data_IF_795057281811
#
_entry.id   IF_795057281811
#
_cell.length_a   1.000
_cell.length_b   1.000
_cell.length_c   1.000
_cell.angle_alpha   90.00
_cell.angle_beta   90.00
_cell.angle_gamma   90.00
#
_symmetry.space_group_name_H-M   'P 1'
#
loop_
_entity.id
_entity.type
_entity.pdbx_description
1 polymer ?
#
# COMPACT_ATOMS: atom_id res chain seq x y z
N UNK A 1 -22.20 4.95 -11.75
CA UNK A 1 -22.68 4.01 -11.00
C UNK A 1 -23.82 4.19 -9.68
N UNK A 2 -24.89 3.64 -9.59
CA UNK A 2 -26.09 4.13 -8.50
C UNK A 2 -26.31 3.40 -7.78
N UNK A 3 -25.02 2.59 -6.88
CA UNK A 3 -24.98 1.51 -5.84
C UNK A 3 -24.95 2.59 -4.86
N UNK A 4 -26.02 2.44 -3.74
CA UNK A 4 -26.48 3.66 -2.63
C UNK A 4 -25.18 3.03 -1.45
N UNK A 5 -24.81 4.01 -1.23
CA UNK A 5 -23.09 4.16 -0.30
C UNK A 5 -22.92 2.40 0.88
N UNK A 6 -24.41 2.72 1.61
CA UNK A 6 -24.15 1.39 2.59
C UNK A 6 -24.32 0.03 1.83
N UNK A 7 -24.36 -0.28 0.75
CA UNK A 7 -24.07 -1.29 -0.24
C UNK A 7 -22.60 -1.31 -0.61
N UNK A 8 -22.23 -0.17 -1.04
CA UNK A 8 -20.77 -0.03 -2.06
C UNK A 8 -20.35 -0.57 -0.53
N UNK A 9 -20.13 0.17 1.01
CA UNK A 9 -19.05 -0.02 1.65
C UNK A 9 -19.25 -1.46 2.15
N UNK A 10 -20.33 -2.69 2.09
CA UNK A 10 -20.39 -3.81 2.37
C UNK A 10 -19.89 -4.26 1.47
N UNK A 11 -19.87 -4.17 0.30
CA UNK A 11 -19.05 -4.99 -0.88
C UNK A 11 -17.64 -5.08 -0.80
N UNK A 12 -17.40 -3.64 -0.47
CA UNK A 12 -16.18 -3.72 -0.40
C UNK A 12 -15.51 -4.18 0.91
N UNK A 13 -16.06 -4.67 1.65
CA UNK A 13 -15.35 -5.12 2.99
C UNK A 13 -15.23 -6.95 2.69
N UNK A 14 -13.75 -6.96 3.43
CA UNK A 14 -12.90 -8.02 2.64
C UNK A 14 -12.37 -8.32 4.73
N UNK A 15 -12.63 -9.76 5.08
CA UNK A 15 -11.96 -10.26 5.87
C UNK A 15 -11.33 -10.98 5.46
N UNK A 16 -9.61 -10.73 5.94
CA UNK A 16 -8.81 -11.49 5.20
C UNK A 16 -7.38 -12.14 6.11
N UNK A 17 -7.61 -13.27 6.66
CA UNK A 17 -6.57 -13.79 6.64
C UNK A 17 -4.94 -14.15 6.62
N UNK A 18 -3.85 -13.83 6.83
CA UNK A 18 -2.74 -13.48 6.48
C UNK A 18 -1.61 -13.83 7.59
N UNK A 19 -0.80 -15.05 7.47
CA UNK A 19 0.16 -14.91 8.56
C UNK A 19 -0.55 -15.28 9.75
N UNK A 20 -1.23 -15.69 10.13
CA UNK A 20 -1.95 -15.49 11.77
C UNK A 20 -3.09 -14.16 11.95
N UNK A 21 -2.13 -13.14 11.43
CA UNK A 21 -3.50 -11.62 11.32
C UNK A 21 -5.08 -12.33 10.80
N UNK A 22 -5.76 -11.51 11.33
CA UNK A 22 -6.91 -11.44 11.36
C UNK A 22 -7.10 -9.62 10.92
N UNK A 23 -7.39 -9.30 9.25
CA UNK A 23 -7.01 -7.62 8.53
C UNK A 23 -8.19 -7.49 7.80
N UNK A 24 -9.08 -6.73 8.58
CA UNK A 24 -10.06 -6.16 7.43
C UNK A 24 -9.71 -4.88 6.70
N UNK A 25 -10.05 -5.53 5.44
CA UNK A 25 -9.92 -4.81 4.35
C UNK A 25 -10.83 -4.15 3.67
N UNK A 26 -11.07 -2.84 3.23
CA UNK A 26 -11.99 -1.58 2.68
C UNK A 26 -10.89 -1.61 1.12
N UNK A 27 -11.94 -2.63 -0.27
CA UNK A 27 -11.88 -1.65 -1.59
C UNK A 27 -12.94 -0.51 -1.36
N UNK A 28 -12.11 0.57 -1.52
CA UNK A 28 -13.20 2.22 -1.81
C UNK A 28 -12.93 1.98 -3.38
N UNK A 29 -14.09 2.38 -4.07
CA UNK A 29 -13.97 2.42 -5.23
C UNK A 29 -15.08 3.95 -5.43
N UNK A 30 -15.23 4.44 -4.00
CA UNK A 30 -16.26 5.86 -3.77
C UNK A 30 -15.71 6.92 -3.16
N UNK A 31 -15.32 8.43 -3.00
CA UNK A 31 -14.82 9.12 -2.15
C UNK A 31 -14.94 9.10 -0.76
N UNK A 32 -15.93 9.02 -0.33
CA UNK A 32 -17.11 9.00 0.68
C UNK A 32 -16.07 7.67 1.70
N UNK A 33 -15.83 6.43 0.71
CA UNK A 33 -15.19 5.26 1.46
C UNK A 33 -13.87 5.60 1.42
N UNK A 34 -13.22 6.07 0.64
CA UNK A 34 -11.81 7.10 0.79
C UNK A 34 -11.40 7.65 2.46
N UNK A 35 -12.60 8.35 2.40
CA UNK A 35 -12.23 9.18 3.30
C UNK A 35 -12.74 8.42 4.66
N UNK A 36 -13.89 7.78 4.67
CA UNK A 36 -13.82 6.96 5.95
C UNK A 36 -12.98 5.71 6.46
N UNK A 37 -12.38 5.49 5.37
CA UNK A 37 -10.93 4.56 5.38
C UNK A 37 -9.39 5.16 5.54
N UNK A 38 -9.33 6.30 5.44
CA UNK A 38 -8.22 7.63 5.74
C UNK A 38 -8.93 7.60 7.06
N UNK A 39 -9.73 8.21 7.53
CA UNK A 39 -9.63 8.24 9.44
C UNK A 39 -9.93 6.84 10.22
N UNK A 40 -9.59 5.42 9.80
CA UNK A 40 -10.02 4.76 10.48
C UNK A 40 -8.50 3.98 10.08
N UNK A 41 -7.42 4.58 8.86
CA UNK A 41 -6.16 4.21 8.99
C UNK A 41 -6.05 5.75 10.40
N UNK A 42 -5.77 6.67 10.44
CA UNK A 42 -5.56 7.54 11.50
C UNK A 42 -6.09 6.69 12.86
N UNK A 43 -6.92 6.37 12.96
CA UNK A 43 -7.43 5.99 14.32
C UNK A 43 -6.03 4.90 14.41
N UNK A 44 -5.78 3.87 13.88
CA UNK A 44 -4.41 3.37 13.62
C UNK A 44 -3.11 3.34 14.46
N UNK A 45 -3.19 4.57 13.77
CA UNK A 45 -1.69 5.33 14.19
C UNK A 45 -1.74 5.88 15.06
N UNK A 46 -0.59 5.19 16.00
CA UNK A 46 -0.44 5.33 17.29
C UNK A 46 0.83 5.48 18.11
N UNK A 47 1.26 5.70 18.86
CA UNK A 47 3.05 6.20 19.44
C UNK A 47 3.92 6.71 18.49
N UNK A 48 4.81 6.17 18.83
CA UNK A 48 5.68 7.33 18.67
C UNK A 48 5.90 6.95 16.90
N UNK A 49 6.22 6.02 16.64
CA UNK A 49 6.38 5.32 15.29
C UNK A 49 4.92 5.82 14.43
N UNK A 50 4.76 5.99 13.42
CA UNK A 50 3.86 6.66 12.72
C UNK A 50 4.15 5.70 11.45
N UNK A 51 4.27 3.79 11.43
CA UNK A 51 4.53 2.78 10.13
C UNK A 51 3.28 2.74 9.27
N UNK A 52 3.53 2.64 8.40
CA UNK A 52 2.60 2.54 7.23
C UNK A 52 2.68 1.52 6.12
N UNK A 53 2.39 0.60 6.20
CA UNK A 53 2.58 -0.41 4.51
C UNK A 53 2.06 0.32 3.45
N UNK A 54 2.47 -0.02 2.38
CA UNK A 54 2.41 1.23 1.01
C UNK A 54 3.08 0.37 -0.34
N UNK A 55 1.69 0.03 -1.21
CA UNK A 55 1.85 -0.71 -2.15
C UNK A 55 1.27 -0.33 -3.35
N UNK A 56 1.26 -0.19 -4.86
CA UNK A 56 0.64 0.27 -6.02
C UNK A 56 0.97 -0.61 -7.04
N UNK A 57 -0.18 -1.26 -7.31
CA UNK A 57 -0.36 -1.98 -8.51
C UNK A 57 -1.04 -1.57 -10.12
N UNK A 58 0.12 -1.63 -11.05
CA UNK A 58 -0.45 -1.30 -12.30
C UNK A 58 -1.41 -2.93 -13.04
N UNK A 59 -2.60 -2.40 -13.52
CA UNK A 59 -3.53 -3.42 -13.58
C UNK A 59 -3.20 -3.80 -15.60
N UNK A 60 -2.75 -2.20 -16.48
CA UNK A 60 -2.88 -2.32 -17.58
C UNK A 60 -1.51 -1.50 -18.38
N UNK A 61 -1.16 -1.64 -19.97
CA UNK A 61 -0.26 -1.13 -20.29
C UNK A 61 -0.16 -0.04 -20.64
N UNK A 62 -0.91 1.02 -20.17
CA UNK A 62 -0.89 1.93 -19.83
C UNK A 62 0.04 3.61 -18.88
N UNK A 63 0.46 2.19 -18.31
CA UNK A 63 1.31 2.77 -16.70
C UNK A 63 0.24 3.06 -15.73
N UNK A 64 -0.77 3.56 -15.81
CA UNK A 64 -1.62 3.97 -14.85
C UNK A 64 -1.96 3.09 -13.45
N UNK A 65 -1.74 4.03 -12.36
CA UNK A 65 -2.00 2.99 -11.00
C UNK A 65 -3.40 3.16 -10.97
N UNK A 66 -3.40 1.42 -11.02
CA UNK A 66 -4.84 0.95 -10.77
C UNK A 66 -5.47 1.18 -8.99
N UNK A 67 -4.30 0.25 -8.51
CA UNK A 67 -4.48 -0.06 -7.23
C UNK A 67 -3.76 1.14 -6.30
N UNK A 68 -4.04 1.12 -5.01
CA UNK A 68 -3.35 1.94 -4.10
C UNK A 68 -3.46 1.21 -2.83
N UNK A 69 -2.71 0.22 -2.12
CA UNK A 69 -2.46 -0.38 -1.42
C UNK A 69 -1.95 0.35 0.50
N UNK A 70 -2.78 0.73 1.25
CA UNK A 70 -2.43 1.31 2.38
C UNK A 70 -2.65 0.86 3.72
N UNK A 71 -1.34 -0.32 4.19
CA UNK A 71 -1.72 -1.26 5.42
C UNK A 71 -1.16 -0.73 6.85
N UNK A 72 -1.99 -0.44 7.82
CA UNK A 72 -1.44 -0.22 8.76
C UNK A 72 -2.35 -1.52 9.82
N UNK A 73 -1.18 -2.24 10.99
CA UNK A 73 -1.60 -2.91 11.96
C UNK A 73 -2.66 -3.97 11.26
N UNK A 74 -3.96 -4.28 11.52
CA UNK A 74 -4.94 -5.42 11.07
C UNK A 74 -6.03 -4.65 10.01
N UNK A 75 -5.29 -3.46 9.41
CA UNK A 75 -6.18 -2.47 8.89
C UNK A 75 -5.52 -2.68 7.47
N UNK A 76 -6.23 -2.62 6.14
CA UNK A 76 -6.29 -2.29 4.87
C UNK A 76 -7.00 -1.49 4.15
N UNK A 77 -6.34 -0.21 3.98
CA UNK A 77 -7.56 0.65 2.77
C UNK A 77 -6.83 0.03 1.51
N UNK A 78 -7.71 -0.47 0.52
CA UNK A 78 -7.41 -0.59 -0.61
C UNK A 78 -8.04 0.26 -1.87
N UNK A 79 -7.54 1.48 -2.66
CA UNK A 79 -8.06 2.41 -3.52
C UNK A 79 -8.37 2.45 -5.09
N UNK A 80 -9.35 1.40 -5.60
CA UNK A 80 -9.48 1.90 -7.09
C UNK A 80 -9.63 2.72 -7.57
N UNK A 81 -9.06 4.03 -8.04
CA UNK A 81 -8.98 4.78 -8.58
C UNK A 81 -9.86 4.53 -10.04
N UNK A 82 -10.22 3.09 -10.92
CA UNK A 82 -10.81 3.35 -11.94
C UNK A 82 -12.04 3.29 -11.42
N UNK A 83 -12.76 3.16 -10.27
CA UNK A 83 -13.70 3.47 -9.90
C UNK A 83 -14.41 4.66 -9.24
N UNK A 84 -12.88 5.48 -9.03
CA UNK A 84 -13.70 7.00 -8.57
C UNK A 84 -13.90 7.93 -9.76
N UNK A 85 -14.38 8.95 -9.56
CA UNK A 85 -14.99 9.93 -11.02
C UNK A 85 -13.48 10.40 -11.76
N UNK A 86 -13.65 10.36 -13.39
CA UNK A 86 -12.56 10.39 -14.10
C UNK A 86 -12.06 11.75 -13.75
N UNK A 87 -10.71 12.04 -13.07
CA UNK A 87 -10.42 13.91 -12.79
C UNK A 87 -10.48 13.88 -11.21
N UNK A 88 -11.02 13.12 -10.36
CA UNK A 88 -10.96 12.89 -8.78
C UNK A 88 -9.97 12.53 -8.19
N UNK A 89 -8.98 13.58 -7.73
CA UNK A 89 -8.18 12.74 -6.64
C UNK A 89 -8.24 13.57 -5.31
N UNK A 90 -8.79 12.44 -4.19
CA UNK A 90 -9.50 12.90 -3.01
C UNK A 90 -8.28 13.77 -2.61
N UNK A 91 -8.55 14.90 -2.15
CA UNK A 91 -7.36 15.79 -1.17
C UNK A 91 -7.50 15.41 0.02
N UNK A 92 -7.98 14.81 1.01
CA UNK A 92 -7.80 14.37 2.09
C UNK A 92 -6.37 13.14 1.82
N UNK A 93 -6.77 12.26 0.63
CA UNK A 93 -5.77 11.10 0.57
C UNK A 93 -4.30 12.05 0.11
N UNK A 94 -4.29 13.16 -0.60
CA UNK A 94 -3.20 14.06 -0.61
C UNK A 94 -2.54 14.34 0.24
N UNK A 95 -3.15 14.75 1.38
CA UNK A 95 -2.93 15.10 2.17
C UNK A 95 -2.37 13.82 3.73
N UNK A 96 -2.94 13.23 3.48
CA UNK A 96 -2.33 11.77 4.58
C UNK A 96 -0.75 11.15 3.92
N UNK A 97 -0.86 11.19 2.72
CA UNK A 97 -0.19 10.48 1.61
C UNK A 97 1.34 11.90 1.81
N UNK A 98 1.22 12.82 1.89
CA UNK A 98 2.20 14.07 2.53
C UNK A 98 2.61 14.27 3.83
N UNK A 99 1.75 13.80 4.41
CA UNK A 99 2.13 13.90 6.18
C UNK A 99 3.56 13.09 6.36
N UNK A 100 4.51 14.26 6.64
CA UNK A 100 5.78 13.97 6.75
C UNK A 100 5.92 13.42 8.30
N UNK A 101 4.82 13.07 9.04
CA UNK A 101 5.36 12.47 10.22
C UNK A 101 5.12 10.88 10.66
N UNK A 102 3.96 10.33 9.28
CA UNK A 102 3.96 8.93 9.01
C UNK A 102 5.07 8.29 7.51
N UNK A 103 5.55 7.48 8.43
CA UNK A 103 6.54 6.95 7.44
C UNK A 103 5.91 6.00 6.34
N UNK A 104 5.88 6.62 5.37
CA UNK A 104 4.80 5.00 3.86
C UNK A 104 6.33 4.20 3.84
N UNK A 105 6.38 2.68 4.12
CA UNK A 105 7.43 1.79 3.64
C UNK A 105 6.92 1.01 2.73
N UNK A 106 7.90 0.78 1.58
CA UNK A 106 7.58 -0.22 0.75
C UNK A 106 8.84 -0.45 -0.35
N UNK A 107 8.55 -1.38 -0.76
CA UNK A 107 9.46 -2.21 -2.12
C UNK A 107 8.88 -1.46 -3.50
N UNK A 108 10.52 -0.98 -3.67
CA UNK A 108 10.99 0.10 -5.33
C UNK A 108 9.95 1.36 -5.12
N UNK A 109 9.74 1.65 -3.96
CA UNK A 109 8.20 2.41 -4.03
C UNK A 109 8.48 3.72 -4.24
N UNK A 110 9.58 4.87 -4.02
CA UNK A 110 10.42 5.81 -4.95
C UNK A 110 10.18 5.39 -5.92
N UNK A 111 10.35 4.50 -6.89
CA UNK A 111 10.01 4.55 -8.41
C UNK A 111 8.40 4.29 -8.66
N UNK A 112 7.88 3.25 -7.95
CA UNK A 112 6.18 3.35 -8.01
C UNK A 112 5.53 5.15 -7.72
N UNK A 113 6.05 5.84 -6.89
CA UNK A 113 5.36 7.37 -6.56
C UNK A 113 6.11 7.98 -7.77
N UNK A 114 7.38 7.88 -8.23
CA UNK A 114 7.66 8.39 -9.22
C UNK A 114 6.85 8.39 -10.61
N UNK A 115 6.39 6.92 -10.94
CA UNK A 115 5.31 6.73 -11.99
C UNK A 115 3.98 7.38 -11.64
N UNK A 116 3.89 7.14 -10.27
CA UNK A 116 2.40 7.67 -9.76
C UNK A 116 2.31 9.11 -10.14
N UNK A 117 3.04 10.03 -9.62
CA UNK A 117 2.89 11.83 -9.77
C UNK A 117 3.39 12.16 -11.57
N UNK A 118 3.89 11.21 -12.17
CA UNK A 118 4.38 11.77 -13.47
C UNK A 118 2.88 11.10 -14.14
N UNK A 119 2.59 10.36 -13.91
CA UNK A 119 1.22 9.99 -14.69
C UNK A 119 0.26 11.17 -13.85
N UNK A 120 -0.31 11.48 -12.73
CA UNK A 120 -1.23 12.50 -12.26
C UNK A 120 -1.08 13.78 -12.82
N UNK A 121 0.19 14.23 -12.77
CA UNK A 121 1.04 15.48 -13.30
C UNK A 121 0.44 15.50 -14.63
N UNK A 122 0.08 14.87 -15.45
CA UNK A 122 -0.01 14.46 -17.24
C UNK A 122 -1.07 14.25 -17.08
N UNK A 123 -1.99 13.38 -16.50
CA UNK A 123 -4.13 13.25 -16.62
C UNK A 123 -4.43 14.44 -16.04
N UNK A 124 -3.65 15.43 -14.71
CA UNK A 124 -4.40 16.03 -14.35
C UNK A 124 -3.78 17.49 -13.68
N UNK A 125 -3.51 18.07 -14.61
CA UNK A 125 -3.15 19.42 -14.44
C UNK A 125 -3.48 20.48 -13.82
N UNK A 126 -4.75 20.32 -12.74
CA UNK A 126 -5.88 20.84 -12.36
C UNK A 126 -5.89 20.78 -11.06
N UNK A 127 -5.30 19.76 -10.33
CA UNK A 127 -5.73 19.14 -8.86
C UNK A 127 -5.14 20.54 -7.79
N UNK A 128 -5.91 20.98 -7.28
CA UNK A 128 -5.80 21.47 -5.95
C UNK A 128 -5.07 20.44 -4.57
N UNK A 129 -3.75 20.36 -4.17
CA UNK A 129 -3.48 18.89 -3.82
C UNK A 129 -2.10 18.50 -4.65
N UNK A 130 -0.59 18.99 -3.83
CA UNK A 130 0.82 18.79 -4.60
C UNK A 130 0.72 17.42 -4.25
N UNK A 131 1.13 15.82 -5.00
CA UNK A 131 2.02 14.95 -4.82
C UNK A 131 3.06 15.04 -4.54
N UNK A 132 4.04 16.44 -4.63
CA UNK A 132 5.60 16.40 -4.91
C UNK A 132 6.20 15.79 -3.70
N UNK A 133 5.31 16.01 -2.60
CA UNK A 133 5.81 15.48 -1.21
C UNK A 133 5.63 14.17 -1.02
N UNK A 134 4.96 13.46 -1.60
CA UNK A 134 5.08 12.09 -1.51
C UNK A 134 6.60 11.07 -1.15
N UNK A 135 6.83 10.92 -0.08
CA UNK A 135 7.77 10.53 0.18
C UNK A 135 7.56 9.07 0.44
N UNK A 136 8.41 7.82 -0.02
CA UNK A 136 8.68 6.57 0.37
C UNK A 136 9.98 6.26 1.34
N UNK A 137 9.73 5.33 2.04
CA UNK A 137 11.13 4.51 2.84
C UNK A 137 10.95 3.09 2.34
N UNK A 138 12.37 3.38 1.25
CA UNK A 138 12.32 1.99 0.74
C UNK A 138 12.72 1.11 1.48
N UNK A 139 12.55 -0.11 1.63
CA UNK A 139 12.37 -1.16 2.75
C UNK A 139 13.50 -1.76 2.38
N UNK A 140 14.26 -1.75 1.46
CA UNK A 140 15.62 -1.94 1.39
C UNK A 140 16.91 -1.38 2.34
N UNK A 141 16.77 0.19 1.74
CA UNK A 141 17.17 1.13 2.37
C UNK A 141 17.37 1.48 4.26
N UNK A 142 15.91 1.02 4.57
CA UNK A 142 15.93 1.19 5.84
C UNK A 142 16.30 -0.65 6.84
N UNK A 143 16.32 -1.73 5.82
CA UNK A 143 16.86 -3.00 6.31
C UNK A 143 18.78 -2.34 6.41
N UNK A 144 19.27 -2.01 4.92
CA UNK A 144 20.57 -2.08 5.16
C UNK A 144 21.02 -1.42 6.69
N UNK A 145 20.81 -0.39 6.40
CA UNK A 145 20.84 0.59 7.57
C UNK A 145 20.74 -0.27 9.09
N UNK A 146 19.41 -0.54 9.24
CA UNK A 146 19.03 -1.12 10.83
C UNK A 146 20.73 -2.40 10.63
N UNK A 147 20.50 -3.02 10.18
CA UNK A 147 21.62 -4.67 10.04
C UNK A 147 23.01 -4.60 9.70
N UNK A 148 22.98 -2.79 9.35
CA UNK A 148 24.56 -2.41 8.87
C UNK A 148 25.10 -3.26 7.57
N UNK A 149 24.29 -3.63 7.06
CA UNK A 149 24.52 -4.36 5.52
C UNK A 149 23.93 -3.76 4.11
N UNK A 150 25.41 -3.27 3.73
CA UNK A 150 24.96 -2.46 1.99
C UNK A 150 24.42 -3.93 0.96
N UNK A 151 24.94 -4.87 1.37
CA UNK A 151 24.59 -5.71 0.55
C UNK A 151 22.59 -6.18 0.52
N UNK A 152 22.16 -5.41 0.97
CA UNK A 152 21.01 -5.54 0.68
C UNK A 152 20.37 -4.13 0.26
N UNK A 153 20.63 -3.14 -0.41
CA UNK A 153 20.60 -2.13 -1.60
C UNK A 153 20.58 -2.91 -2.71
N UNK A 154 21.17 -4.45 -3.20
CA UNK A 154 21.76 -4.20 -4.39
C UNK A 154 20.47 -5.75 -4.42
N UNK A 155 19.08 -5.66 -3.39
CA UNK A 155 18.17 -6.84 -3.52
C UNK A 155 17.42 -6.40 -5.16
N UNK A 156 17.04 -7.46 -5.92
CA UNK A 156 16.18 -7.27 -6.86
C UNK A 156 14.65 -7.75 -6.66
N UNK A 157 14.52 -8.33 -6.09
CA UNK A 157 13.36 -9.03 -5.50
C UNK A 157 12.66 -8.57 -4.03
N UNK A 158 11.75 -8.44 -3.71
CA UNK A 158 11.03 -8.80 -2.13
C UNK A 158 11.58 -10.06 -1.57
N UNK A 159 11.63 -10.79 -2.27
CA UNK A 159 12.11 -12.39 -1.96
C UNK A 159 13.15 -12.64 -1.22
N UNK A 160 14.19 -11.91 -2.27
CA UNK A 160 15.52 -11.81 -1.91
C UNK A 160 16.11 -10.76 -0.56
N UNK A 161 15.12 -9.99 -0.39
CA UNK A 161 15.40 -9.10 1.04
C UNK A 161 15.15 -9.74 1.78
N UNK A 162 13.84 -10.63 1.90
CA UNK A 162 13.28 -11.34 3.13
C UNK A 162 14.28 -12.66 3.52
N UNK A 163 14.77 -13.43 2.28
CA UNK A 163 15.72 -14.49 2.62
C UNK A 163 17.37 -13.90 3.13
N UNK A 164 17.81 -12.75 2.66
CA UNK A 164 18.91 -12.22 3.46
C UNK A 164 18.38 -11.50 4.67
N UNK A 165 17.59 -11.11 4.71
CA UNK A 165 17.42 -10.30 6.44
C UNK A 165 16.38 -11.64 7.39
N UNK A 166 16.70 -12.66 6.60
CA UNK A 166 16.81 -14.30 7.71
C UNK A 166 14.83 -13.83 8.02
N UNK A 167 13.94 -13.41 7.83
CA UNK A 167 12.57 -13.05 7.92
C UNK A 167 11.18 -14.45 7.61
N UNK A 168 11.21 -15.08 8.12
CA UNK A 168 10.04 -16.04 7.85
C UNK A 168 8.65 -15.56 7.34
N UNK A 169 8.99 -14.85 6.15
CA UNK A 169 7.46 -14.08 5.79
C UNK A 169 7.21 -14.81 4.12
N UNK A 170 6.00 -15.41 4.16
CA UNK A 170 5.47 -16.08 3.22
C UNK A 170 5.58 -14.68 1.93
N UNK A 171 7.01 -15.23 0.80
CA UNK A 171 6.74 -14.40 -0.89
C UNK A 171 6.12 -15.18 -1.59
N UNK A 172 5.02 -14.26 -2.03
CA UNK A 172 4.42 -14.91 -3.29
C UNK A 172 5.23 -15.06 -4.56
N UNK A 173 4.86 -16.33 -5.41
CA UNK A 173 6.15 -16.53 -6.33
C UNK A 173 5.25 -15.65 -7.48
N UNK A 174 5.98 -14.54 -8.08
CA UNK A 174 5.76 -13.36 -8.94
C UNK A 174 5.50 -14.02 -10.39
N UNK A 175 5.68 -15.55 -10.91
CA UNK A 175 5.66 -16.28 -11.45
C UNK A 175 4.23 -16.76 -12.06
N UNK A 176 3.27 -16.44 -10.73
CA UNK A 176 1.96 -16.47 -11.08
C UNK A 176 1.50 -15.30 -11.78
N UNK A 177 0.75 -15.57 -12.81
CA UNK A 177 -0.13 -14.34 -13.73
C UNK A 177 -0.47 -13.28 -12.59
N UNK A 178 -0.20 -12.18 -12.48
CA UNK A 178 -0.90 -11.07 -11.82
C UNK A 178 -2.58 -11.50 -12.25
N UNK A 179 -3.53 -11.90 -10.99
CA UNK A 179 -4.50 -12.45 -11.46
C UNK A 179 -5.43 -11.22 -11.89
N UNK A 180 -5.10 -10.07 -11.82
CA UNK A 180 -5.63 -9.04 -12.52
C UNK A 180 -5.55 -8.53 -14.22
N UNK A 181 -4.61 -9.69 -14.63
CA UNK A 181 -4.49 -9.31 -16.28
C UNK A 181 -5.76 -9.26 -17.04
N UNK A 182 -5.98 -8.43 -17.32
CA UNK A 182 -7.42 -7.98 -18.36
C UNK A 182 -8.57 -7.89 -17.60
N UNK A 183 -9.26 -7.59 -16.72
CA UNK A 183 -10.10 -7.37 -16.09
C UNK A 183 -10.82 -6.06 -15.75
N UNK A 184 -11.89 -5.43 -16.30
CA UNK A 184 -12.61 -4.23 -15.97
C UNK A 184 -13.21 -4.91 -14.48
N UNK A 185 -12.92 -5.56 -14.11
CA UNK A 185 -13.95 -6.20 -12.69
C UNK A 185 -13.81 -5.40 -11.37
N UNK A 186 -15.15 -4.76 -11.36
CA UNK A 186 -15.65 -3.96 -10.15
C UNK A 186 -15.78 -5.05 -8.61
N UNK A 187 -15.14 -6.20 -8.84
CA UNK A 187 -15.34 -6.97 -7.99
C UNK A 187 -14.02 -7.96 -8.00
N UNK A 188 -13.45 -7.70 -6.61
CA UNK A 188 -12.27 -8.93 -6.36
C UNK A 188 -12.58 -10.02 -5.47
N UNK A 189 -12.38 -11.06 -5.99
CA UNK A 189 -11.88 -12.22 -4.60
C UNK A 189 -11.09 -12.06 -3.99
N UNK A 190 -11.46 -12.81 -2.45
CA UNK A 190 -10.58 -12.61 -1.37
C UNK A 190 -8.95 -12.93 -1.33
N UNK A 191 -8.72 -14.27 -2.66
CA UNK A 191 -7.70 -14.29 -2.68
C UNK A 191 -6.49 -13.51 -3.64
N UNK A 192 -7.37 -12.73 -4.79
CA UNK A 192 -6.79 -12.07 -5.39
C UNK A 192 -6.41 -10.38 -4.37
N UNK A 193 -7.15 -10.27 -3.55
CA UNK A 193 -7.25 -8.82 -2.35
C UNK A 193 -5.86 -9.46 -1.74
N UNK A 194 -5.74 -10.65 -1.10
CA UNK A 194 -4.65 -11.31 -0.18
C UNK A 194 -3.58 -11.47 -1.10
N UNK A 195 -3.45 -11.68 -2.68
CA UNK A 195 -2.20 -11.92 -3.59
C UNK A 195 -1.87 -10.18 -3.31
N UNK A 196 -2.33 -9.44 -4.04
CA UNK A 196 -2.39 -8.26 -4.11
C UNK A 196 -1.65 -7.19 -2.82
N UNK A 197 -2.37 -7.62 -1.47
CA UNK A 197 -1.50 -6.92 -0.61
C UNK A 197 -0.75 -7.17 0.33
N UNK A 198 0.17 -8.38 -0.14
CA UNK A 198 0.60 -9.37 0.53
C UNK A 198 2.39 -8.44 0.54
N UNK A 199 2.76 -7.58 -0.10
CA UNK A 199 3.92 -6.79 -0.30
C UNK A 199 3.70 -5.37 0.23
N UNK A 200 2.43 -5.20 0.52
CA UNK A 200 2.38 -3.65 1.05
C UNK A 200 2.60 -4.18 3.47
N UNK A 201 1.54 -5.76 3.42
CA UNK A 201 2.00 -6.49 4.91
C UNK A 201 3.17 -6.52 4.88
N UNK A 202 3.92 -7.47 3.86
CA UNK A 202 5.31 -7.57 4.20
C UNK A 202 6.16 -5.95 4.40
N UNK A 203 6.07 -5.42 3.66
CA UNK A 203 6.63 -4.10 4.04
C UNK A 203 6.53 -3.63 5.45
N UNK A 204 5.27 -3.49 5.86
CA UNK A 204 4.76 -2.88 7.25
C UNK A 204 5.69 -4.01 8.38
N UNK A 205 5.53 -4.90 7.95
CA UNK A 205 5.55 -5.78 8.99
C UNK A 205 7.59 -6.33 9.41
N UNK A 206 8.06 -6.25 7.99
CA UNK A 206 9.86 -6.07 8.08
C UNK A 206 10.08 -4.79 8.95
N UNK A 207 9.37 -3.73 8.16
CA UNK A 207 9.84 -2.11 9.21
C UNK A 207 9.49 -2.15 10.48
N UNK A 208 8.33 -2.99 10.94
CA UNK A 208 8.37 -2.66 12.27
C UNK A 208 8.96 -3.86 13.18
N UNK A 209 9.49 -4.64 12.46
CA UNK A 209 10.30 -5.51 13.28
C UNK A 209 11.73 -5.13 13.20
N UNK A 210 12.43 -4.68 12.10
CA UNK A 210 13.78 -3.90 11.90
C UNK A 210 13.66 -2.71 12.73
N UNK A 211 12.68 -1.85 13.14
CA UNK A 211 12.83 -0.53 14.02
C UNK A 211 12.64 -1.14 15.84
N UNK A 212 11.69 -1.99 15.72
CA UNK A 212 11.99 -2.59 17.60
C UNK A 212 13.01 -3.40 17.46
N UNK A 213 13.93 -4.15 16.63
CA UNK A 213 14.83 -4.80 17.00
C UNK A 213 16.18 -3.23 16.98
N UNK A 214 16.24 -2.29 16.42
CA UNK A 214 17.05 -1.26 16.65
C UNK A 214 16.67 -0.47 18.07
N UNK A 215 15.36 -0.36 18.39
CA UNK A 215 15.02 0.26 19.54
C UNK A 215 15.25 -0.34 21.44
N UNK A 216 15.29 -2.08 20.90
CA UNK A 216 15.75 -2.87 21.51
C UNK A 216 13.95 -3.22 22.31
N UNK A 217 13.08 -2.80 21.74
CA UNK A 217 11.71 -3.52 21.97
C UNK A 217 11.78 -4.79 21.55
N UNK A 218 11.24 -5.74 22.25
CA UNK A 218 10.68 -6.87 21.66
C UNK A 218 9.88 -7.03 20.96
N UNK A 219 9.12 -7.31 19.88
CA UNK A 219 8.30 -7.59 19.18
C UNK A 219 7.56 -9.24 19.44
#
# INVERSE_FOLDING_TARGET
>A
MNIPLKYLSKMGEYDIQMDGVNIKAIVADHVTLVESGIAELKSRLGGDLKLVGIDLKKFDNSGCPRLLFIYVKDYCLIIDFNGLPMRYFPKILAAFLSDQTISFVGFEIDSKFYEFRNYRNFVYATISGSLSSIKGVEICDLAARVRKNRGLLSCRSFADLVTKCEFDFKVEDQKKKDPFVGGSAMSFSTEEIKYAMREAFNCYNMANKLLSDLLGNPS
#
